data_IF_533158465061
#
_entry.id   IF_533158465061
#
_cell.length_a   1.000
_cell.length_b   1.000
_cell.length_c   1.000
_cell.angle_alpha   90.00
_cell.angle_beta   90.00
_cell.angle_gamma   90.00
#
_symmetry.space_group_name_H-M   'P 1'
#
loop_
_entity.id
_entity.type
_entity.pdbx_description
1 polymer ?
#
# COMPACT_ATOMS: atom_id res chain seq x y z
N UNK A 1 -10.60 -18.71 19.81
CA UNK A 1 -10.18 -17.58 18.77
C UNK A 1 -10.93 -17.86 17.76
N UNK A 2 -11.90 -16.72 17.52
CA UNK A 2 -12.48 -16.54 16.11
C UNK A 2 -11.64 -16.57 15.31
N UNK A 3 -11.20 -17.30 14.01
CA UNK A 3 -10.48 -17.40 13.14
C UNK A 3 -11.36 -16.65 12.29
N UNK A 4 -11.31 -15.18 12.03
CA UNK A 4 -11.68 -14.47 11.07
C UNK A 4 -11.24 -14.97 9.83
N UNK A 5 -12.20 -15.29 8.62
CA UNK A 5 -11.69 -15.47 7.55
C UNK A 5 -11.34 -13.97 6.95
N UNK A 6 -10.50 -13.66 6.58
CA UNK A 6 -9.88 -12.81 5.46
C UNK A 6 -9.59 -13.68 3.86
N UNK A 7 -10.00 -13.23 3.59
CA UNK A 7 -9.90 -13.80 1.73
C UNK A 7 -9.01 -13.74 1.09
N UNK A 8 -7.85 -13.69 0.48
CA UNK A 8 -6.70 -13.66 -0.06
C UNK A 8 -6.57 -14.31 -1.91
N UNK A 9 -7.19 -14.64 -2.28
CA UNK A 9 -7.84 -15.20 -3.60
C UNK A 9 -7.25 -14.18 -4.87
N UNK A 10 -6.81 -12.64 -4.63
CA UNK A 10 -6.43 -12.15 -5.27
C UNK A 10 -5.90 -10.57 -4.07
N UNK A 11 -4.76 -10.16 -5.23
CA UNK A 11 -3.96 -9.34 -3.95
C UNK A 11 -3.82 -8.39 -5.29
N UNK A 12 -4.17 -7.23 -5.26
CA UNK A 12 -3.56 -6.55 -6.16
C UNK A 12 -2.79 -5.25 -5.78
N UNK A 13 -1.42 -5.20 -6.37
CA UNK A 13 -0.36 -4.26 -6.54
C UNK A 13 -0.58 -3.14 -7.40
N UNK A 14 -0.20 -1.98 -6.25
CA UNK A 14 -0.79 -0.37 -6.41
C UNK A 14 0.16 0.32 -6.16
N UNK A 15 0.90 0.72 -7.09
CA UNK A 15 2.47 1.78 -7.04
C UNK A 15 1.85 3.08 -6.46
N UNK A 16 2.67 3.50 -4.83
CA UNK A 16 2.37 4.58 -4.42
C UNK A 16 2.68 5.64 -5.18
N UNK A 17 3.25 6.01 -6.17
CA UNK A 17 3.47 6.66 -6.77
C UNK A 17 2.20 7.59 -7.58
N UNK A 18 1.53 6.57 -7.85
CA UNK A 18 0.39 6.77 -9.08
C UNK A 18 -0.79 7.30 -8.45
N UNK A 19 -1.21 8.22 -8.15
CA UNK A 19 -2.44 8.68 -7.52
C UNK A 19 -3.29 8.24 -7.85
N UNK A 20 -4.04 8.31 -9.26
CA UNK A 20 -5.03 7.74 -9.94
C UNK A 20 -5.52 6.40 -9.86
N UNK A 21 -4.28 5.24 -9.97
CA UNK A 21 -4.14 3.56 -9.03
C UNK A 21 -4.51 4.20 -7.85
N UNK A 22 -4.07 4.60 -7.36
CA UNK A 22 -4.60 4.70 -5.40
C UNK A 22 -6.16 5.08 -5.27
N UNK A 23 -6.36 6.03 -6.02
CA UNK A 23 -8.11 6.63 -5.87
C UNK A 23 -8.82 5.37 -6.63
N UNK A 24 -8.24 4.36 -7.62
CA UNK A 24 -8.68 3.26 -8.11
C UNK A 24 -8.50 2.18 -7.41
N UNK A 25 -7.91 1.76 -6.55
CA UNK A 25 -7.69 0.28 -6.01
C UNK A 25 -8.83 0.21 -3.91
N UNK A 26 -9.33 1.55 -4.27
CA UNK A 26 -10.17 1.61 -3.28
C UNK A 26 -11.76 1.05 -3.61
N UNK A 27 -12.14 0.86 -4.82
CA UNK A 27 -13.42 0.25 -5.79
C UNK A 27 -13.18 -1.16 -6.48
N UNK A 28 -12.07 -1.61 -6.61
CA UNK A 28 -11.53 -2.38 -7.40
C UNK A 28 -12.46 -4.27 -6.80
N UNK A 29 -12.65 -5.20 -7.26
CA UNK A 29 -13.38 -6.03 -7.00
C UNK A 29 -11.95 -7.36 -6.93
N UNK A 30 -11.09 -6.67 -5.60
CA UNK A 30 -10.15 -7.45 -5.25
C UNK A 30 -10.42 -7.98 -3.58
N UNK A 31 -9.71 -9.10 -3.40
CA UNK A 31 -10.02 -9.23 -1.95
C UNK A 31 -8.80 -8.59 -1.39
N UNK A 32 -8.18 -8.28 -1.67
CA UNK A 32 -6.51 -7.79 -0.75
C UNK A 32 -6.09 -6.38 -1.92
N UNK A 33 -5.35 -5.25 -1.27
CA UNK A 33 -4.58 -4.22 -1.92
C UNK A 33 -3.19 -3.92 -1.65
N UNK A 34 -2.35 -3.78 -2.35
CA UNK A 34 -0.68 -3.98 -1.63
C UNK A 34 -0.36 -2.48 -2.33
N UNK A 35 -0.35 -1.35 -1.11
CA UNK A 35 0.24 -0.17 -1.83
C UNK A 35 1.53 -0.45 -1.58
N UNK A 36 2.59 0.23 -2.62
CA UNK A 36 3.90 -0.20 -3.05
C UNK A 36 4.84 0.66 -3.03
N UNK A 37 6.09 0.60 -1.96
CA UNK A 37 6.82 1.64 -1.80
C UNK A 37 8.14 1.16 -2.37
N UNK A 38 8.18 0.05 -2.74
CA UNK A 38 9.39 -1.27 -2.86
C UNK A 38 9.93 -1.25 -4.38
N UNK A 39 10.37 -1.73 -5.19
CA UNK A 39 11.50 -2.07 -5.83
C UNK A 39 10.68 -1.48 -7.30
N UNK A 40 9.17 -1.50 -7.58
CA UNK A 40 8.94 -0.65 -9.05
C UNK A 40 8.79 0.70 -9.15
N UNK A 41 9.20 1.25 -7.73
CA UNK A 41 8.48 2.75 -7.51
C UNK A 41 10.12 3.46 -7.75
N UNK A 42 10.36 4.41 -8.53
CA UNK A 42 11.60 5.27 -9.19
C UNK A 42 11.97 5.82 -7.90
N UNK A 43 13.60 5.97 -8.23
CA UNK A 43 13.95 6.17 -6.66
C UNK A 43 14.00 7.83 -6.38
N UNK A 44 13.47 8.86 -7.20
CA UNK A 44 12.96 10.27 -7.43
C UNK A 44 11.31 10.40 -6.86
N UNK A 45 10.69 8.82 -6.60
CA UNK A 45 9.50 9.24 -6.54
C UNK A 45 9.28 8.36 -5.04
N UNK A 46 10.55 7.72 -4.11
CA UNK A 46 9.94 6.92 -2.99
C UNK A 46 9.79 7.87 -1.50
N UNK A 47 9.90 9.09 -1.26
CA UNK A 47 10.22 10.07 -0.56
C UNK A 47 8.18 10.61 -0.93
N UNK A 48 7.82 10.89 -1.56
CA UNK A 48 6.46 11.42 -2.41
C UNK A 48 5.39 10.36 -2.79
N UNK A 49 6.03 8.74 -2.68
CA UNK A 49 5.21 7.46 -2.57
C UNK A 49 4.98 7.61 -1.05
N UNK A 50 5.50 7.41 -0.26
CA UNK A 50 5.24 7.37 1.23
C UNK A 50 4.46 8.29 1.65
N UNK A 51 4.12 9.76 1.39
CA UNK A 51 3.30 10.78 1.37
C UNK A 51 2.33 10.21 1.10
N UNK A 52 2.29 9.79 -0.17
CA UNK A 52 0.55 9.33 -0.75
C UNK A 52 0.42 8.65 -0.31
N UNK A 53 1.04 7.55 0.28
CA UNK A 53 0.87 5.71 0.75
C UNK A 53 0.11 6.25 2.17
N UNK A 54 0.65 7.10 2.80
CA UNK A 54 0.33 7.62 4.14
C UNK A 54 -1.39 8.63 4.30
N UNK A 55 -1.60 9.07 3.00
CA UNK A 55 -2.69 9.70 3.07
C UNK A 55 -3.55 8.81 2.57
N UNK A 56 -3.77 7.93 2.00
CA UNK A 56 -4.75 7.46 1.07
C UNK A 56 -4.62 6.27 2.27
N UNK A 57 -4.09 6.01 3.18
CA UNK A 57 -4.35 4.85 3.97
C UNK A 57 -5.32 5.63 5.46
N UNK A 58 -4.89 6.51 5.92
CA UNK A 58 -5.74 7.66 6.66
C UNK A 58 -6.98 7.82 6.35
N UNK A 59 -6.97 8.49 4.62
CA UNK A 59 -8.37 8.88 4.31
C UNK A 59 -9.46 7.23 4.02
N UNK A 60 -8.58 6.28 3.89
CA UNK A 60 -9.59 4.63 4.39
C UNK A 60 -10.02 4.96 3.25
N UNK A 61 -11.14 3.87 2.98
CA UNK A 61 -12.34 3.50 1.60
C UNK A 61 -12.38 2.68 1.32
N UNK A 62 -11.29 1.54 1.59
CA UNK A 62 -11.37 0.39 1.06
C UNK A 62 -12.08 -0.76 1.36
N UNK A 63 -13.38 -0.41 2.15
CA UNK A 63 -14.43 -1.66 2.83
C UNK A 63 -13.96 -2.49 3.23
N UNK A 64 -14.36 -4.02 2.91
CA UNK A 64 -13.88 -4.93 3.41
C UNK A 64 -12.63 -5.61 3.27
N UNK A 65 -11.80 -5.20 2.07
CA UNK A 65 -10.93 -5.35 1.46
C UNK A 65 -9.41 -5.29 2.60
N UNK A 66 -8.43 -6.05 2.42
CA UNK A 66 -7.83 -6.09 3.03
C UNK A 66 -6.55 -5.09 2.72
N UNK A 67 -5.87 -4.32 3.47
CA UNK A 67 -5.03 -3.31 3.04
C UNK A 67 -3.47 -3.51 3.65
N UNK A 68 -2.76 -3.44 2.70
CA UNK A 68 -1.41 -3.76 3.15
C UNK A 68 -0.22 -2.80 2.27
N UNK A 69 0.36 -2.29 3.37
CA UNK A 69 1.76 -1.47 2.52
C UNK A 69 2.70 -2.59 2.30
N UNK A 70 3.30 -2.60 1.11
CA UNK A 70 4.57 -3.24 0.89
C UNK A 70 5.71 -2.14 0.91
N UNK A 71 6.43 -1.89 2.66
CA UNK A 71 7.74 -1.27 2.76
C UNK A 71 8.64 -1.53 1.71
N UNK A 72 9.86 -0.39 1.24
CA UNK A 72 10.97 -1.16 0.97
C UNK A 72 11.84 -1.77 2.07
N UNK A 73 13.41 -2.98 1.44
CA UNK A 73 13.74 -3.47 2.11
C UNK A 73 14.24 -2.45 3.62
N UNK A 74 14.11 -3.00 5.13
CA UNK A 74 14.85 -2.38 6.01
C UNK A 74 16.49 -2.17 5.84
N UNK A 75 17.27 -2.69 4.85
CA UNK A 75 18.52 -2.54 5.07
C UNK A 75 18.74 -1.21 4.02
N UNK A 76 17.70 -0.66 3.35
CA UNK A 76 17.47 0.54 2.43
C UNK A 76 17.39 1.57 2.93
N UNK A 77 17.83 2.98 2.64
CA UNK A 77 17.87 4.30 3.61
C UNK A 77 16.27 4.76 3.29
N UNK A 78 15.37 4.17 3.26
CA UNK A 78 14.19 4.29 2.97
C UNK A 78 13.25 3.45 4.15
N UNK A 79 13.47 2.43 3.94
CA UNK A 79 12.95 0.91 4.74
C UNK A 79 12.41 1.39 6.39
N UNK A 80 13.07 2.07 6.92
CA UNK A 80 13.15 2.03 8.85
C UNK A 80 11.93 3.63 8.18
N UNK A 81 11.97 4.54 7.71
CA UNK A 81 11.18 5.82 7.40
C UNK A 81 9.91 5.11 7.30
N UNK A 82 9.76 4.34 5.88
CA UNK A 82 8.67 3.30 5.38
C UNK A 82 7.71 3.52 6.49
N UNK A 83 8.42 2.38 7.55
CA UNK A 83 7.71 1.65 9.21
C UNK A 83 7.38 2.32 9.73
N UNK A 84 8.05 3.56 9.96
CA UNK A 84 7.84 4.90 11.28
C UNK A 84 6.92 5.65 10.66
N UNK A 85 6.49 5.85 9.49
CA UNK A 85 5.07 6.85 8.80
C UNK A 85 3.91 5.79 8.55
N UNK A 86 4.03 4.71 8.65
CA UNK A 86 2.48 3.67 7.98
C UNK A 86 2.37 3.13 9.59
#
# INVERSE_FOLDING_TARGET
MDHYFRPRRSMLYVPGCNTHYLVRARTLPTDSVILDLGDPILIECKEASRDNIVKYVTEGGYGSREVVVRVNNLDSIWGHDDIQAV
#
